data_IF_718209799516
#
_entry.id   IF_718209799516
#
_cell.length_a   1.000
_cell.length_b   1.000
_cell.length_c   1.000
_cell.angle_alpha   90.00
_cell.angle_beta   90.00
_cell.angle_gamma   90.00
#
_symmetry.space_group_name_H-M   'P 1'
#
loop_
_entity.id
_entity.type
_entity.pdbx_description
1 polymer ?
#
# COMPACT_ATOMS: atom_id res chain seq x y z
N UNK A 1 -27.91 -13.32 5.58
CA UNK A 1 -27.98 -13.04 4.06
C UNK A 1 -27.40 -11.84 3.66
N UNK A 2 -26.36 -12.04 2.98
CA UNK A 2 -24.87 -11.35 2.20
C UNK A 2 -24.47 -12.88 1.87
N UNK A 3 -25.17 -13.38 1.04
CA UNK A 3 -24.21 -14.49 0.19
C UNK A 3 -23.40 -14.08 -0.70
N UNK A 4 -22.24 -14.39 -1.40
CA UNK A 4 -22.20 -14.52 -3.39
C UNK A 4 -20.79 -13.44 -3.60
N UNK A 5 -19.63 -13.91 -3.33
CA UNK A 5 -18.77 -14.01 -4.93
C UNK A 5 -17.68 -12.52 -4.83
N UNK A 6 -16.02 -13.17 -3.94
CA UNK A 6 -15.04 -13.32 -4.90
C UNK A 6 -13.82 -14.28 -5.28
N UNK A 7 -14.77 -14.72 -6.24
CA UNK A 7 -13.41 -15.22 -7.77
C UNK A 7 -12.58 -16.12 -6.88
N UNK A 8 -12.76 -17.85 -8.16
CA UNK A 8 -11.47 -18.54 -8.04
C UNK A 8 -10.44 -17.88 -8.32
N UNK A 9 -9.49 -18.16 -7.20
CA UNK A 9 -7.86 -18.42 -7.63
C UNK A 9 -6.96 -19.12 -7.48
N UNK A 10 -6.73 -20.26 -8.38
CA UNK A 10 -6.16 -21.68 -8.12
C UNK A 10 -5.04 -20.98 -7.68
N UNK A 11 -4.74 -21.50 -6.67
CA UNK A 11 -2.89 -21.40 -6.19
C UNK A 11 -3.21 -22.82 -5.15
N UNK A 12 -2.26 -23.70 -5.37
CA UNK A 12 -1.71 -24.47 -4.77
C UNK A 12 -1.30 -24.27 -3.76
N UNK A 13 -1.47 -24.43 -1.81
CA UNK A 13 -1.12 -24.20 -0.43
C UNK A 13 -2.10 -24.02 0.23
N UNK A 14 -2.85 -25.40 1.15
CA UNK A 14 -3.41 -25.68 1.80
C UNK A 14 -2.90 -24.43 2.90
N UNK A 15 -1.93 -24.02 2.98
CA UNK A 15 -1.59 -23.31 4.21
C UNK A 15 -1.74 -21.95 4.82
N UNK A 16 -1.96 -21.69 3.95
CA UNK A 16 -2.03 -19.46 3.75
C UNK A 16 -3.82 -19.38 4.06
N UNK A 17 -4.55 -19.98 3.36
CA UNK A 17 -6.52 -19.45 4.18
C UNK A 17 -6.43 -20.02 6.08
N UNK A 18 -5.78 -21.02 6.39
CA UNK A 18 -6.30 -21.21 7.63
C UNK A 18 -5.91 -20.64 8.98
N UNK A 19 -5.27 -19.19 8.87
CA UNK A 19 -5.27 -18.47 9.43
C UNK A 19 -6.77 -17.82 9.92
N UNK A 20 -7.19 -17.31 8.62
CA UNK A 20 -8.13 -16.31 8.99
C UNK A 20 -9.06 -17.14 9.78
N UNK A 21 -10.02 -18.42 9.20
CA UNK A 21 -10.68 -19.04 9.46
C UNK A 21 -10.79 -19.63 10.97
N UNK A 22 -9.39 -19.93 11.43
CA UNK A 22 -8.84 -19.92 13.23
C UNK A 22 -9.07 -18.72 14.01
N UNK A 23 -9.41 -17.75 13.35
CA UNK A 23 -9.44 -15.99 14.14
C UNK A 23 -10.90 -16.28 14.77
N UNK A 24 -12.03 -16.85 14.06
CA UNK A 24 -13.42 -16.46 14.83
C UNK A 24 -14.04 -17.25 15.77
N UNK A 25 -13.00 -18.85 15.56
CA UNK A 25 -13.42 -20.08 16.62
C UNK A 25 -12.62 -19.85 17.58
N UNK A 26 -12.05 -19.00 18.22
CA UNK A 26 -10.80 -19.39 19.85
C UNK A 26 -11.26 -18.41 20.94
N UNK A 27 -11.40 -19.33 21.78
CA UNK A 27 -11.04 -18.85 23.43
C UNK A 27 -10.31 -17.36 23.34
N UNK A 28 -11.26 -16.89 24.69
CA UNK A 28 -10.56 -15.81 24.92
C UNK A 28 -9.30 -15.45 25.06
N UNK A 29 -8.88 -17.13 25.93
CA UNK A 29 -7.32 -17.43 26.32
C UNK A 29 -6.52 -17.63 25.11
N UNK A 30 -6.76 -18.19 24.32
CA UNK A 30 -5.99 -18.21 23.12
C UNK A 30 -5.64 -17.27 22.47
N UNK A 31 -6.88 -16.28 21.97
CA UNK A 31 -6.56 -14.85 21.28
C UNK A 31 -5.58 -14.56 22.26
N UNK A 32 -5.77 -14.71 23.40
CA UNK A 32 -4.64 -13.65 24.57
C UNK A 32 -3.47 -13.98 24.42
N UNK A 33 -3.32 -15.45 24.43
CA UNK A 33 -2.29 -15.46 24.03
C UNK A 33 -1.25 -14.77 22.36
N UNK A 34 -2.05 -15.67 21.45
CA UNK A 34 -1.75 -14.98 20.06
C UNK A 34 -1.44 -13.48 20.07
N UNK A 35 -1.75 -12.72 20.84
CA UNK A 35 -1.75 -11.59 20.58
C UNK A 35 -0.29 -11.44 21.94
N UNK A 36 -0.12 -11.66 22.68
CA UNK A 36 1.24 -11.95 23.15
C UNK A 36 2.32 -12.17 22.60
N UNK A 37 1.84 -13.32 21.53
CA UNK A 37 2.81 -13.50 20.87
C UNK A 37 3.68 -12.28 19.79
N UNK A 38 2.04 -11.85 19.12
CA UNK A 38 2.52 -11.15 18.13
C UNK A 38 3.50 -9.87 19.18
N UNK A 39 2.81 -9.32 19.88
CA UNK A 39 3.72 -8.03 20.74
C UNK A 39 4.82 -8.31 21.04
N UNK A 40 5.37 -9.75 21.17
CA UNK A 40 6.62 -10.03 21.78
C UNK A 40 7.65 -9.89 19.71
N UNK A 41 6.73 -9.94 19.00
CA UNK A 41 7.52 -10.59 17.59
C UNK A 41 7.37 -8.70 17.23
N UNK A 42 6.69 -8.20 17.29
CA UNK A 42 6.73 -6.17 17.04
C UNK A 42 7.53 -5.96 18.00
N UNK A 43 8.10 -6.30 19.12
CA UNK A 43 8.99 -5.20 20.45
C UNK A 43 10.10 -6.00 19.93
N UNK A 44 10.45 -6.74 19.35
CA UNK A 44 11.51 -7.31 18.61
C UNK A 44 12.08 -6.64 17.62
N UNK A 45 11.12 -5.86 16.74
CA UNK A 45 11.83 -5.28 15.65
C UNK A 45 12.22 -4.24 15.88
N UNK A 46 13.98 -4.23 14.51
CA UNK A 46 14.91 -3.08 15.41
C UNK A 46 14.24 -1.67 14.32
N UNK A 47 14.05 -0.64 15.29
CA UNK A 47 13.94 0.14 14.81
C UNK A 47 15.39 1.30 13.96
N UNK A 48 14.66 1.92 13.29
CA UNK A 48 15.66 2.99 12.56
C UNK A 48 15.07 4.75 13.10
N UNK A 49 16.17 5.03 13.54
CA UNK A 49 16.25 6.51 14.13
C UNK A 49 15.31 7.39 13.18
N UNK A 50 14.36 8.70 13.72
CA UNK A 50 13.76 9.13 12.76
C UNK A 50 14.50 10.55 12.11
N UNK A 51 15.51 10.72 13.16
CA UNK A 51 16.28 11.76 11.89
C UNK A 51 16.56 10.69 11.02
N UNK A 52 17.04 9.95 10.55
CA UNK A 52 17.76 8.81 9.59
C UNK A 52 16.90 9.20 8.75
N UNK A 53 15.96 8.53 8.95
CA UNK A 53 14.43 8.05 7.96
C UNK A 53 13.97 9.50 7.78
N UNK A 54 14.07 10.30 8.07
CA UNK A 54 13.82 12.12 7.69
C UNK A 54 14.62 12.65 6.32
N UNK A 55 16.02 11.80 6.69
CA UNK A 55 16.66 12.52 5.73
C UNK A 55 16.92 11.55 4.49
N UNK A 56 16.76 10.52 4.55
CA UNK A 56 16.51 9.44 3.75
C UNK A 56 15.21 9.85 2.63
N UNK A 57 13.71 10.57 3.36
CA UNK A 57 13.21 10.64 2.76
C UNK A 57 13.49 12.12 2.23
N UNK A 58 13.70 12.59 2.13
CA UNK A 58 14.12 14.04 2.15
C UNK A 58 15.07 13.87 1.03
N UNK A 59 16.22 13.43 1.09
CA UNK A 59 16.60 12.79 -0.10
C UNK A 59 16.12 11.88 -1.68
N UNK A 60 15.52 10.91 -1.42
CA UNK A 60 14.68 10.81 -2.03
C UNK A 60 13.55 11.60 -2.71
N UNK A 61 12.60 12.34 -2.41
CA UNK A 61 11.89 13.47 -2.65
C UNK A 61 12.58 14.41 -3.09
N UNK A 62 13.94 15.10 -3.37
CA UNK A 62 14.61 15.81 -3.82
C UNK A 62 15.08 15.56 -5.14
N UNK A 63 15.69 14.17 -4.80
CA UNK A 63 16.30 13.42 -6.21
C UNK A 63 14.80 13.36 -7.32
N UNK A 64 13.69 13.31 -6.80
CA UNK A 64 12.56 12.98 -7.54
C UNK A 64 11.96 14.15 -8.24
N UNK A 65 12.15 14.92 -7.36
CA UNK A 65 11.51 16.40 -7.65
C UNK A 65 11.40 17.32 -9.10
N UNK A 66 12.23 16.82 -9.49
CA UNK A 66 12.13 17.63 -11.27
C UNK A 66 11.40 16.49 -12.18
N UNK A 67 11.04 15.00 -11.59
CA UNK A 67 10.38 14.32 -12.52
C UNK A 67 8.73 14.43 -12.45
N UNK A 68 8.37 15.06 -11.05
CA UNK A 68 7.13 15.44 -10.62
C UNK A 68 6.59 16.50 -11.36
N UNK A 69 5.26 16.04 -12.24
CA UNK A 69 5.02 17.12 -13.06
C UNK A 69 4.14 17.65 -12.68
N UNK A 70 3.73 17.43 -11.51
CA UNK A 70 2.16 17.93 -10.45
C UNK A 70 2.89 19.05 -9.35
N UNK A 71 4.17 19.15 -9.29
CA UNK A 71 5.26 19.94 -8.90
C UNK A 71 5.74 21.21 -9.87
N UNK A 72 6.48 20.65 -10.78
CA UNK A 72 7.48 21.11 -11.75
C UNK A 72 6.65 22.32 -13.02
N UNK A 73 5.15 21.08 -13.43
CA UNK A 73 4.61 21.27 -14.24
C UNK A 73 4.67 20.15 -15.57
N UNK A 74 4.42 20.94 -16.79
CA UNK A 74 4.91 19.92 -17.44
C UNK A 74 5.77 21.03 -18.77
N UNK A 75 6.71 20.41 -19.22
CA UNK A 75 7.54 21.22 -19.84
C UNK A 75 6.84 21.83 -21.14
N UNK A 76 5.88 21.04 -21.79
CA UNK A 76 5.05 21.18 -22.78
C UNK A 76 3.39 20.89 -22.58
N UNK A 77 2.79 21.91 -23.04
CA UNK A 77 1.30 21.54 -22.95
C UNK A 77 1.16 20.46 -23.57
N UNK A 78 1.57 20.21 -25.01
CA UNK A 78 1.75 18.85 -25.53
C UNK A 78 1.95 17.32 -24.75
N UNK A 79 2.79 17.57 -23.85
CA UNK A 79 2.95 16.69 -22.87
C UNK A 79 2.47 16.02 -21.98
N UNK A 80 1.03 17.34 -21.66
CA UNK A 80 0.42 17.42 -20.72
C UNK A 80 -0.93 16.09 -21.15
N UNK A 81 -1.13 14.46 -20.94
CA UNK A 81 -2.12 13.60 -21.51
C UNK A 81 -3.50 14.65 -21.55
N UNK A 82 -3.88 15.60 -20.56
CA UNK A 82 -5.09 15.73 -20.25
C UNK A 82 -5.37 17.18 -20.82
N UNK A 83 -4.55 17.49 -21.65
CA UNK A 83 -4.17 18.79 -22.21
C UNK A 83 -5.32 19.21 -23.51
N UNK A 84 -6.37 20.30 -23.09
CA UNK A 84 -7.15 20.45 -24.25
C UNK A 84 -6.84 20.69 -25.47
N UNK A 85 -7.44 20.21 -26.42
CA UNK A 85 -7.53 19.55 -28.07
C UNK A 85 -7.91 21.28 -28.75
N UNK A 86 -7.21 22.15 -29.29
CA UNK A 86 -7.98 23.51 -29.88
C UNK A 86 -9.01 22.47 -30.39
N UNK A 87 -10.24 23.50 -30.29
CA UNK A 87 -11.82 23.00 -31.01
C UNK A 87 -11.18 23.20 -32.16
N UNK A 88 -12.29 21.77 -32.25
CA UNK A 88 -12.48 21.72 -34.48
C UNK A 88 -13.15 23.35 -34.53
N UNK A 89 -12.86 24.16 -35.24
CA UNK A 89 -14.24 25.08 -36.16
C UNK A 89 -14.56 23.97 -37.23
N UNK A 90 -15.86 23.98 -36.74
CA UNK A 90 -16.92 23.29 -37.65
C UNK A 90 -17.21 23.96 -38.89
N UNK A 91 -16.74 23.93 -39.83
CA UNK A 91 -16.71 24.81 -41.28
C UNK A 91 -17.89 23.57 -42.15
#
# INVERSE_FOLDING_TARGET
PVRHLYRRGSATSPRQCLGIFRYFEMSNLQQQRKIVEQLRREAGLKRMEVSAAVEDLKKYIQEHESDDYLLVGFHSQKSNPFREKSSCSLL
#
